data_IF_384020132284
#
_entry.id   IF_384020132284
#
_cell.length_a   1.000
_cell.length_b   1.000
_cell.length_c   1.000
_cell.angle_alpha   90.00
_cell.angle_beta   90.00
_cell.angle_gamma   90.00
#
_symmetry.space_group_name_H-M   'P 1'
#
loop_
_entity.id
_entity.type
_entity.pdbx_description
1 polymer ?
#
# COMPACT_ATOMS: atom_id res chain seq x y z
N UNK A 1 -5.35 25.22 4.65
CA UNK A 1 -4.32 25.34 5.32
C UNK A 1 -2.93 25.19 4.28
N UNK A 2 -2.66 23.64 4.29
CA UNK A 2 -1.52 23.72 3.61
C UNK A 2 -1.82 23.61 2.36
N UNK A 3 -2.73 23.83 1.55
CA UNK A 3 -3.04 24.36 -0.03
C UNK A 3 -2.86 25.82 0.30
N UNK A 4 -2.82 26.62 0.97
CA UNK A 4 -2.83 28.02 1.31
C UNK A 4 -1.59 28.42 1.54
N UNK A 5 -0.29 28.29 2.05
CA UNK A 5 0.49 28.65 2.68
C UNK A 5 2.01 27.56 2.28
N UNK A 6 2.22 26.21 1.56
CA UNK A 6 2.85 25.72 0.57
C UNK A 6 1.95 25.23 -1.17
N UNK A 7 2.02 26.02 -1.52
CA UNK A 7 1.77 26.04 -2.91
C UNK A 7 2.55 25.17 -3.65
N UNK A 8 2.02 24.64 -4.83
CA UNK A 8 3.05 23.72 -5.83
C UNK A 8 3.75 24.55 -6.17
N UNK A 9 3.51 25.85 -6.60
CA UNK A 9 3.94 26.73 -7.39
C UNK A 9 4.99 27.63 -7.01
N UNK A 10 4.85 27.60 -4.99
CA UNK A 10 5.82 27.82 -4.60
C UNK A 10 7.29 26.98 -4.17
N UNK A 11 6.86 25.84 -4.21
CA UNK A 11 7.61 24.68 -4.24
C UNK A 11 8.41 24.45 -6.15
N UNK A 12 7.69 25.04 -6.81
CA UNK A 12 8.23 24.80 -8.06
C UNK A 12 9.11 25.85 -8.35
N UNK A 13 8.94 27.37 -7.87
CA UNK A 13 9.72 28.17 -8.23
C UNK A 13 11.14 27.84 -7.03
N UNK A 14 11.44 27.41 -6.10
CA UNK A 14 12.34 26.78 -5.24
C UNK A 14 13.03 25.94 -5.55
N UNK A 15 12.93 25.20 -6.59
CA UNK A 15 13.09 23.91 -7.20
C UNK A 15 13.38 24.70 -8.88
N UNK A 16 13.59 26.30 -9.32
CA UNK A 16 13.90 26.84 -10.27
C UNK A 16 12.86 26.18 -11.74
N UNK A 17 11.61 25.35 -11.41
CA UNK A 17 10.85 24.71 -12.12
C UNK A 17 9.77 25.73 -12.90
N UNK A 18 9.26 25.91 -14.00
CA UNK A 18 8.70 26.45 -14.85
C UNK A 18 7.43 26.24 -14.40
N UNK A 19 6.09 26.83 -14.65
CA UNK A 19 4.77 26.75 -14.36
C UNK A 19 4.28 25.59 -14.50
N UNK A 20 4.05 24.63 -13.46
CA UNK A 20 2.95 23.60 -12.85
C UNK A 20 2.09 23.22 -14.46
N UNK A 21 1.67 22.54 -15.09
CA UNK A 21 0.78 21.77 -15.82
C UNK A 21 -0.25 21.46 -14.88
N UNK A 22 -1.53 21.53 -15.16
CA UNK A 22 -2.67 21.22 -14.21
C UNK A 22 -2.11 19.95 -13.35
N UNK A 23 -2.00 18.95 -13.97
CA UNK A 23 -1.43 17.38 -13.64
C UNK A 23 -0.61 17.32 -12.50
N UNK A 24 0.26 18.35 -12.94
CA UNK A 24 1.61 18.01 -12.08
C UNK A 24 1.23 18.82 -10.94
N UNK A 25 0.56 19.89 -10.60
CA UNK A 25 0.13 20.68 -9.62
C UNK A 25 -0.84 19.58 -8.63
N UNK A 26 -1.66 18.97 -9.23
CA UNK A 26 -2.27 17.56 -8.30
C UNK A 26 -1.26 16.81 -7.97
N UNK A 27 -0.32 16.30 -8.76
CA UNK A 27 1.02 15.55 -7.92
C UNK A 27 1.60 15.96 -7.43
N UNK A 28 2.01 17.14 -7.52
CA UNK A 28 2.68 18.22 -6.22
C UNK A 28 2.45 18.33 -5.18
N UNK A 29 0.57 18.31 -5.10
CA UNK A 29 -0.14 18.58 -3.96
C UNK A 29 -0.58 17.30 -3.08
N UNK A 30 -0.07 16.39 -3.81
CA UNK A 30 -0.40 14.94 -2.96
C UNK A 30 1.12 14.48 -2.54
N UNK A 31 2.15 14.52 -3.15
CA UNK A 31 3.58 14.88 -2.43
C UNK A 31 3.76 15.41 -1.31
N UNK A 32 3.34 17.03 -1.13
CA UNK A 32 3.57 17.89 -0.11
C UNK A 32 2.71 17.06 0.86
N UNK A 33 1.67 16.96 0.50
CA UNK A 33 0.78 16.26 1.97
C UNK A 33 1.36 15.11 2.12
N UNK A 34 1.83 14.25 1.95
CA UNK A 34 2.72 13.22 2.13
C UNK A 34 3.70 13.76 2.97
N UNK A 35 4.59 14.32 2.23
CA UNK A 35 6.03 14.79 2.68
C UNK A 35 5.53 15.37 4.62
N UNK A 36 4.44 16.57 4.76
CA UNK A 36 4.60 17.16 5.53
C UNK A 36 3.81 15.97 6.70
N UNK A 37 3.04 15.37 6.24
CA UNK A 37 2.50 13.78 6.90
C UNK A 37 3.72 13.89 8.24
N UNK A 38 4.92 12.66 7.21
CA UNK A 38 5.72 12.45 7.16
C UNK A 38 6.26 13.11 8.37
N UNK A 39 7.07 14.40 7.87
CA UNK A 39 7.45 15.35 8.98
C UNK A 39 6.90 15.70 10.01
N UNK A 40 5.85 15.83 10.52
CA UNK A 40 4.94 15.87 11.38
C UNK A 40 4.89 14.68 12.87
N UNK A 41 4.37 13.25 11.58
CA UNK A 41 4.21 12.40 12.90
C UNK A 41 5.68 11.81 13.15
N UNK A 42 6.31 11.67 12.01
CA UNK A 42 7.81 11.23 12.39
C UNK A 42 8.59 11.83 13.25
N UNK A 43 8.53 13.38 13.18
CA UNK A 43 8.76 14.35 14.18
C UNK A 43 8.61 14.35 15.43
N UNK A 44 7.50 14.59 15.38
CA UNK A 44 6.93 13.89 16.75
C UNK A 44 7.08 12.51 17.83
N UNK A 45 7.28 11.82 16.95
CA UNK A 45 7.94 10.57 17.20
C UNK A 45 8.77 10.69 18.22
N UNK A 46 10.26 11.23 16.91
CA UNK A 46 11.38 11.31 17.13
C UNK A 46 11.64 12.24 18.45
N UNK A 47 10.71 13.45 18.79
CA UNK A 47 10.84 14.36 19.68
C UNK A 47 10.12 13.49 21.08
N UNK A 48 9.36 12.92 21.15
CA UNK A 48 9.00 11.96 22.18
C UNK A 48 10.33 10.92 22.99
N UNK A 49 11.30 10.70 22.30
CA UNK A 49 12.38 10.12 22.71
C UNK A 49 13.10 11.04 23.51
N UNK A 50 13.12 12.37 23.23
CA UNK A 50 13.51 13.55 24.54
C UNK A 50 12.88 13.54 25.70
N UNK A 51 11.90 13.21 25.89
CA UNK A 51 11.07 13.39 26.76
C UNK A 51 11.03 11.58 27.59
N UNK A 52 11.72 10.86 26.97
CA UNK A 52 11.67 9.24 27.50
C UNK A 52 12.57 8.88 28.31
N UNK A 53 12.39 8.74 29.34
CA UNK A 53 13.03 8.33 30.32
C UNK A 53 12.91 6.99 31.00
N UNK A 54 13.79 5.99 30.87
CA UNK A 54 14.32 4.67 31.04
C UNK A 54 13.58 4.37 32.74
N UNK A 55 13.95 5.02 33.50
CA UNK A 55 14.66 4.75 34.99
C UNK A 55 12.29 5.40 35.14
N UNK A 56 11.84 5.24 34.54
CA UNK A 56 10.30 5.88 34.95
C UNK A 56 9.36 5.13 33.95
N UNK A 57 10.17 4.18 33.25
CA UNK A 57 9.27 2.95 32.65
C UNK A 57 8.55 2.30 33.27
N UNK A 58 7.23 2.50 33.48
CA UNK A 58 6.77 1.40 34.43
C UNK A 58 6.50 -0.08 33.82
N UNK A 59 6.37 0.18 32.47
CA UNK A 59 6.50 -1.31 30.91
C UNK A 59 7.35 -1.41 30.92
N UNK A 60 8.84 -1.39 31.68
CA UNK A 60 9.76 -2.17 30.91
C UNK A 60 9.42 -3.05 30.84
N UNK A 61 9.15 -4.03 32.01
CA UNK A 61 9.31 -5.57 31.60
C UNK A 61 8.16 -5.68 30.45
N UNK A 62 7.38 -5.31 30.00
CA UNK A 62 6.45 -5.56 29.01
C UNK A 62 6.67 -5.22 27.54
N UNK A 63 8.11 -3.96 27.62
CA UNK A 63 8.49 -3.81 26.35
C UNK A 63 9.50 -5.21 26.09
N UNK A 64 10.35 -5.60 27.09
CA UNK A 64 11.37 -6.66 27.10
C UNK A 64 10.63 -7.92 26.71
N UNK A 65 9.58 -8.13 27.05
CA UNK A 65 8.83 -9.23 26.24
C UNK A 65 8.23 -9.17 24.83
N UNK A 66 8.04 -7.88 24.47
CA UNK A 66 7.56 -7.92 23.30
C UNK A 66 8.59 -8.22 22.37
N UNK A 67 10.12 -7.13 23.09
CA UNK A 67 11.05 -7.41 21.81
C UNK A 67 11.82 -9.21 21.86
N UNK A 68 11.81 -9.88 23.34
CA UNK A 68 11.57 -11.05 23.01
C UNK A 68 10.87 -11.99 21.97
N UNK A 69 9.41 -11.71 22.10
CA UNK A 69 8.68 -12.03 21.24
C UNK A 69 8.87 -11.70 19.22
N UNK A 70 8.90 -10.25 19.63
CA UNK A 70 9.55 -9.90 18.32
C UNK A 70 10.56 -10.34 17.15
N UNK A 71 11.97 -11.25 18.35
CA UNK A 71 12.64 -11.58 18.04
C UNK A 71 12.58 -13.28 17.57
N UNK A 72 11.91 -13.90 18.51
CA UNK A 72 11.05 -15.13 18.40
C UNK A 72 10.69 -15.56 16.87
N UNK A 73 11.30 -16.74 16.63
CA UNK A 73 11.23 -16.43 14.92
C UNK A 73 10.00 -17.92 15.23
N UNK A 74 8.69 -16.85 13.52
CA UNK A 74 7.67 -17.50 13.82
C UNK A 74 7.74 -18.80 12.96
N UNK A 75 7.55 -20.03 14.37
CA UNK A 75 7.83 -21.48 13.28
C UNK A 75 5.95 -21.27 12.88
N UNK A 76 5.97 -21.76 11.32
CA UNK A 76 4.55 -22.27 10.25
C UNK A 76 4.30 -23.30 11.34
N UNK A 77 3.25 -23.35 11.08
CA UNK A 77 2.12 -24.45 11.63
C UNK A 77 1.18 -24.99 11.26
N UNK A 78 0.48 -26.32 10.30
CA UNK A 78 0.00 -26.58 9.09
C UNK A 78 -1.37 -25.58 9.33
N UNK A 79 -1.81 -25.08 10.21
CA UNK A 79 -2.81 -23.99 10.29
C UNK A 79 -2.52 -22.59 9.55
N UNK A 80 -1.03 -22.10 8.87
CA UNK A 80 -0.65 -20.95 8.41
C UNK A 80 -0.98 -20.94 7.41
N UNK A 81 -0.68 -22.10 6.32
CA UNK A 81 -1.31 -22.56 4.87
C UNK A 81 -2.45 -22.46 4.44
N UNK A 82 -3.57 -22.89 5.80
CA UNK A 82 -5.05 -22.36 5.42
C UNK A 82 -4.71 -20.63 5.48
N UNK A 83 -4.79 -20.10 6.58
CA UNK A 83 -4.51 -18.30 6.63
C UNK A 83 -4.34 -17.96 5.48
N UNK A 84 -2.78 -18.14 4.91
CA UNK A 84 -2.48 -18.16 3.34
C UNK A 84 -3.08 -18.55 2.39
N UNK A 85 -3.71 -19.29 2.07
CA UNK A 85 -4.83 -19.65 1.23
C UNK A 85 -5.72 -18.71 1.12
N UNK A 86 -6.68 -18.41 2.97
CA UNK A 86 -7.85 -17.58 2.78
C UNK A 86 -7.54 -16.36 2.21
N UNK A 87 -6.37 -15.34 2.39
CA UNK A 87 -5.79 -14.15 2.45
C UNK A 87 -5.68 -14.07 0.68
N UNK A 88 -4.59 -14.92 0.35
CA UNK A 88 -4.80 -14.90 -1.53
C UNK A 88 -5.77 -15.45 -2.09
N UNK A 89 -6.74 -16.18 -1.78
CA UNK A 89 -8.33 -15.91 -2.50
C UNK A 89 -8.85 -14.27 -2.20
N UNK A 90 -9.19 -14.30 -1.17
CA UNK A 90 -9.85 -12.91 -0.73
C UNK A 90 -9.08 -11.75 -1.50
N UNK A 91 -7.42 -11.59 -1.72
CA UNK A 91 -7.08 -10.32 -2.64
C UNK A 91 -6.72 -10.73 -3.91
N UNK A 92 -7.03 -12.11 -4.13
CA UNK A 92 -7.29 -12.35 -5.64
C UNK A 92 -8.58 -11.31 -6.33
N UNK A 93 -9.82 -11.87 -5.41
CA UNK A 93 -10.55 -11.44 -5.28
C UNK A 93 -10.84 -9.82 -5.67
N UNK A 94 -10.72 -9.31 -4.75
CA UNK A 94 -10.53 -7.68 -4.77
C UNK A 94 -9.60 -7.28 -5.94
N UNK A 95 -8.57 -7.75 -6.22
CA UNK A 95 -7.62 -7.63 -7.12
C UNK A 95 -8.61 -7.67 -8.58
N UNK A 96 -9.68 -8.73 -8.79
CA UNK A 96 -10.15 -8.55 -10.13
C UNK A 96 -11.46 -7.91 -10.31
N UNK A 97 -11.77 -7.68 -8.99
CA UNK A 97 -13.13 -6.28 -8.89
C UNK A 97 -12.81 -5.43 -9.42
N UNK A 98 -11.46 -4.98 -8.96
CA UNK A 98 -10.65 -3.50 -8.98
C UNK A 98 -10.25 -3.68 -11.08
N UNK A 99 -9.97 -4.65 -11.46
CA UNK A 99 -9.63 -4.72 -12.81
C UNK A 99 -10.92 -4.66 -13.37
N UNK A 100 -11.82 -5.45 -13.11
CA UNK A 100 -13.27 -5.53 -13.89
C UNK A 100 -13.68 -3.67 -13.68
N UNK A 101 -13.44 -3.39 -12.96
CA UNK A 101 -13.54 -1.47 -12.93
C UNK A 101 -12.60 -0.75 -13.76
N UNK A 102 -11.23 -0.93 -14.15
CA UNK A 102 -10.66 -0.16 -14.94
C UNK A 102 -11.01 -0.85 -16.31
N UNK A 103 -11.71 -2.31 -16.60
CA UNK A 103 -11.88 -2.66 -17.37
C UNK A 103 -13.39 -2.01 -18.29
N UNK A 104 -14.05 -1.50 -17.23
CA UNK A 104 -15.52 -0.60 -17.56
C UNK A 104 -14.82 0.58 -17.74
N UNK A 105 -14.15 1.28 -17.22
CA UNK A 105 -13.39 2.48 -17.66
C UNK A 105 -12.83 2.71 -19.07
N UNK A 106 -12.60 1.87 -20.15
CA UNK A 106 -13.02 1.92 -21.12
C UNK A 106 -14.24 2.23 -21.83
N UNK A 107 -15.61 2.16 -21.30
CA UNK A 107 -16.55 2.73 -21.64
C UNK A 107 -16.98 4.17 -22.13
N UNK A 108 -15.73 4.61 -21.33
CA UNK A 108 -15.42 6.08 -21.05
C UNK A 108 -15.53 7.09 -22.30
N UNK A 109 -16.28 8.03 -23.03
CA UNK A 109 -15.41 8.27 -24.42
C UNK A 109 -14.37 9.19 -24.26
N UNK A 110 -13.32 8.26 -24.84
CA UNK A 110 -12.20 8.36 -24.70
C UNK A 110 -11.38 8.22 -25.93
N UNK A 111 -10.33 9.27 -26.43
CA UNK A 111 -9.37 8.85 -27.65
C UNK A 111 -8.87 7.14 -27.42
N UNK A 112 -8.72 6.31 -29.05
CA UNK A 112 -8.71 5.14 -29.41
C UNK A 112 -7.68 4.74 -28.50
N UNK A 113 -6.53 5.47 -27.86
CA UNK A 113 -5.36 5.19 -27.79
C UNK A 113 -5.47 4.81 -25.74
N UNK A 114 -6.50 6.07 -25.90
CA UNK A 114 -6.45 5.72 -24.13
C UNK A 114 -7.60 4.75 -24.02
N UNK A 115 -8.44 4.33 -24.73
CA UNK A 115 -9.12 3.04 -24.36
C UNK A 115 -8.49 1.99 -24.23
N UNK A 116 -7.47 1.47 -25.16
CA UNK A 116 -6.27 0.68 -25.29
C UNK A 116 -5.79 0.68 -23.90
N UNK A 117 -4.92 1.66 -23.25
CA UNK A 117 -4.38 1.55 -21.97
C UNK A 117 -5.28 1.02 -20.80
N UNK A 118 -6.58 1.36 -21.19
CA UNK A 118 -7.09 0.49 -19.96
C UNK A 118 -7.58 -0.98 -19.88
N UNK A 119 -8.20 -1.06 -21.64
CA UNK A 119 -7.85 -3.04 -21.78
C UNK A 119 -6.70 -3.33 -21.49
N UNK A 120 -5.65 -3.21 -21.85
CA UNK A 120 -4.61 -4.03 -21.23
C UNK A 120 -3.84 -3.90 -20.09
N UNK A 121 -4.06 -2.82 -19.46
CA UNK A 121 -4.24 -2.41 -17.90
C UNK A 121 -4.74 -3.27 -16.94
N UNK A 122 -6.07 -3.43 -17.38
CA UNK A 122 -7.41 -4.29 -16.68
C UNK A 122 -6.69 -5.95 -17.03
N UNK A 123 -6.84 -6.18 -18.28
CA UNK A 123 -6.60 -7.44 -18.39
C UNK A 123 -5.00 -7.92 -17.84
N UNK A 124 -3.79 -7.09 -17.39
CA UNK A 124 -2.75 -7.52 -16.70
C UNK A 124 -3.08 -7.78 -15.03
N UNK A 125 -3.98 -6.50 -14.97
CA UNK A 125 -4.59 -6.84 -13.59
C UNK A 125 -5.38 -8.25 -13.19
N UNK A 126 -6.57 -8.34 -14.33
CA UNK A 126 -7.09 -9.48 -14.36
C UNK A 126 -6.11 -10.71 -14.33
N UNK A 127 -5.46 -10.86 -14.87
CA UNK A 127 -4.47 -11.91 -15.15
C UNK A 127 -3.90 -12.10 -13.81
N UNK A 128 -3.08 -11.13 -13.14
CA UNK A 128 -2.45 -11.57 -11.74
C UNK A 128 -3.60 -12.14 -10.75
N UNK A 129 -5.36 -11.39 -10.47
CA UNK A 129 -5.81 -11.57 -9.60
C UNK A 129 -6.33 -12.92 -10.42
N UNK A 130 -6.17 -13.55 -11.14
CA UNK A 130 -6.78 -14.61 -11.31
C UNK A 130 -5.77 -15.67 -11.36
N UNK A 131 -4.54 -15.42 -11.38
CA UNK A 131 -3.13 -16.42 -11.16
C UNK A 131 -3.08 -16.97 -9.91
N UNK A 132 -3.29 -15.31 -8.77
CA UNK A 132 -3.00 -15.57 -7.12
C UNK A 132 -4.53 -16.30 -6.63
N UNK A 133 -5.68 -16.05 -7.08
CA UNK A 133 -7.07 -17.28 -6.77
C UNK A 133 -6.26 -18.45 -7.75
N UNK A 134 -5.81 -19.17 -8.70
CA UNK A 134 -5.77 -20.35 -9.14
C UNK A 134 -4.90 -20.60 -8.31
N UNK A 135 -3.57 -20.40 -8.12
CA UNK A 135 -2.53 -20.66 -6.66
C UNK A 135 -3.08 -21.18 -5.60
N UNK A 136 -4.20 -20.47 -4.89
CA UNK A 136 -4.98 -21.31 -4.02
C UNK A 136 -5.65 -22.57 -4.33
N UNK A 137 -6.19 -22.85 -5.33
CA UNK A 137 -7.10 -24.20 -5.75
C UNK A 137 -6.42 -24.89 -6.07
N UNK A 138 -4.96 -25.08 -6.72
CA UNK A 138 -4.08 -25.85 -6.78
C UNK A 138 -3.26 -26.45 -5.27
N UNK A 139 -3.24 -25.80 -4.22
CA UNK A 139 -2.70 -26.33 -3.53
C UNK A 139 -3.28 -27.21 -2.45
N UNK A 140 -4.77 -26.65 -2.63
CA UNK A 140 -5.79 -27.16 -1.90
C UNK A 140 -5.87 -28.62 -2.36
N UNK A 141 -6.14 -28.65 -3.93
CA UNK A 141 -6.29 -29.92 -4.31
C UNK A 141 -4.77 -31.20 -4.00
N UNK A 142 -3.48 -30.09 -3.25
CA UNK A 142 -2.98 -31.11 -3.25
C UNK A 142 -2.85 -31.59 -2.06
N UNK A 143 -3.61 -31.24 -1.10
CA UNK A 143 -3.98 -31.44 -0.10
C UNK A 143 -4.76 -32.41 0.03
N UNK A 144 -5.58 -32.60 -0.56
CA UNK A 144 -7.03 -33.63 -1.13
C UNK A 144 -6.24 -34.69 -1.58
N UNK A 145 -4.73 -34.82 -2.00
CA UNK A 145 -4.13 -35.55 -2.95
C UNK A 145 -3.70 -36.92 -2.44
N UNK A 146 -3.00 -36.29 -1.21
CA UNK A 146 -2.32 -37.50 -0.29
C UNK A 146 -0.97 -37.75 -0.94
N UNK A 147 -0.40 -36.65 -1.41
CA UNK A 147 1.26 -36.63 -1.95
C UNK A 147 2.22 -35.63 -1.26
#
# INVERSE_FOLDING_TARGET
LMKDVITPQLVASWMGLNELTAREVVDMNLMLTLAAHLFITAGFFCSTTLFYSEEKDHYRLLREDFFTDLETPVIADEAQGGYDHQQRNKLGIMVMLMGAGILLMSLIPNPMWGRLLFVMCSLSILTIGFLLQRSTRTEARKSVSGT
#
